data_IF_944359432321
#
_entry.id   IF_944359432321
#
_cell.length_a   1.000
_cell.length_b   1.000
_cell.length_c   1.000
_cell.angle_alpha   90.00
_cell.angle_beta   90.00
_cell.angle_gamma   90.00
#
_symmetry.space_group_name_H-M   'P 1'
#
loop_
_entity.id
_entity.type
_entity.pdbx_description
1 polymer ?
#
# COMPACT_ATOMS: atom_id res chain seq x y z
N UNK A 1 -18.13 -11.50 6.16
CA UNK A 1 -18.26 -13.09 5.23
C UNK A 1 -17.04 -13.66 5.88
N UNK A 2 -17.04 -14.72 6.13
CA UNK A 2 -16.14 -15.64 6.44
C UNK A 2 -15.02 -15.60 5.85
N UNK A 3 -14.00 -16.01 5.62
CA UNK A 3 -12.81 -15.81 4.58
C UNK A 3 -12.55 -16.90 3.75
N UNK A 4 -11.62 -16.62 2.53
CA UNK A 4 -10.97 -17.53 2.13
C UNK A 4 -10.30 -18.67 3.13
N UNK A 5 -10.63 -20.10 2.99
CA UNK A 5 -10.27 -21.41 3.58
C UNK A 5 -9.57 -22.22 2.19
N UNK A 6 -8.38 -22.56 2.38
CA UNK A 6 -7.42 -23.02 1.78
C UNK A 6 -8.22 -24.59 1.92
N UNK A 7 -8.24 -25.44 0.76
CA UNK A 7 -8.69 -26.45 0.74
C UNK A 7 -7.37 -27.60 1.21
N UNK A 8 -7.21 -28.40 1.96
CA UNK A 8 -6.46 -28.90 2.21
C UNK A 8 -5.79 -30.33 1.89
N UNK A 9 -7.37 -31.04 1.68
CA UNK A 9 -7.53 -32.65 1.70
C UNK A 9 -8.81 -32.61 1.12
N UNK A 10 -9.16 -33.27 0.12
CA UNK A 10 -10.29 -34.18 -1.22
C UNK A 10 -10.51 -35.21 -0.20
N UNK A 11 -11.88 -35.37 0.61
CA UNK A 11 -11.76 -36.48 1.37
C UNK A 11 -12.09 -37.30 0.79
N UNK A 12 -12.50 -38.69 1.25
CA UNK A 12 -12.86 -40.11 0.21
C UNK A 12 -14.68 -39.80 -0.27
N UNK A 13 -15.34 -39.19 0.10
CA UNK A 13 -16.38 -38.51 -0.72
C UNK A 13 -16.22 -37.41 -1.39
N UNK A 14 -16.56 -37.68 -2.89
CA UNK A 14 -15.95 -36.43 -4.04
C UNK A 14 -16.62 -35.13 -4.08
N UNK A 15 -17.79 -35.36 -2.99
CA UNK A 15 -18.83 -33.81 -2.39
C UNK A 15 -17.75 -33.33 -1.21
N UNK A 16 -17.40 -33.84 -0.59
CA UNK A 16 -16.75 -33.24 1.05
C UNK A 16 -15.15 -32.82 0.50
N UNK A 17 -14.95 -31.57 1.19
CA UNK A 17 -13.62 -31.19 1.39
C UNK A 17 -13.28 -30.28 2.49
N UNK A 18 -11.97 -30.92 3.48
CA UNK A 18 -11.33 -30.55 4.35
C UNK A 18 -10.70 -29.13 4.06
N UNK A 19 -11.08 -28.22 5.09
CA UNK A 19 -10.85 -26.70 5.29
C UNK A 19 -9.27 -26.21 6.09
N UNK A 20 -8.99 -25.60 5.87
CA UNK A 20 -7.78 -25.09 6.58
C UNK A 20 -8.22 -23.85 7.43
N UNK A 21 -9.05 -24.13 8.59
CA UNK A 21 -9.64 -23.17 9.41
C UNK A 21 -8.38 -22.50 10.42
N UNK A 22 -9.18 -21.41 10.77
CA UNK A 22 -8.33 -20.59 11.69
C UNK A 22 -8.08 -21.52 13.18
N UNK A 23 -6.79 -21.65 13.85
CA UNK A 23 -7.26 -21.80 15.57
C UNK A 23 -8.19 -21.18 16.28
N UNK A 24 -9.16 -20.27 16.15
CA UNK A 24 -10.11 -19.89 16.28
C UNK A 24 -11.48 -20.17 16.50
N UNK A 25 -11.54 -21.23 15.25
CA UNK A 25 -13.10 -21.61 14.99
C UNK A 25 -13.05 -22.94 15.10
N UNK A 26 -13.35 -23.69 16.51
CA UNK A 26 -13.63 -24.81 16.98
C UNK A 26 -15.17 -25.35 16.18
N UNK A 27 -14.97 -25.70 15.15
CA UNK A 27 -15.56 -26.17 14.00
C UNK A 27 -15.47 -27.14 13.32
N UNK A 28 -15.95 -28.59 12.86
CA UNK A 28 -15.53 -29.24 11.70
C UNK A 28 -14.93 -29.13 10.41
N UNK A 29 -13.87 -29.04 10.16
CA UNK A 29 -13.23 -28.58 8.88
C UNK A 29 -13.50 -28.99 7.61
N UNK A 30 -14.64 -30.15 7.75
CA UNK A 30 -15.05 -30.35 6.64
C UNK A 30 -16.30 -30.43 6.16
N UNK A 31 -16.57 -29.88 4.71
CA UNK A 31 -17.90 -29.14 4.74
C UNK A 31 -18.06 -30.06 2.80
N UNK A 32 -19.15 -29.64 2.74
CA UNK A 32 -20.23 -30.11 1.62
C UNK A 32 -19.92 -29.44 0.36
N UNK A 33 -19.51 -29.39 -0.65
CA UNK A 33 -19.23 -28.63 -2.11
C UNK A 33 -20.18 -27.73 -2.21
N UNK A 34 -21.98 -27.97 -1.45
CA UNK A 34 -22.84 -26.81 -1.76
C UNK A 34 -22.43 -26.08 -0.66
N UNK A 35 -21.84 -26.23 0.35
CA UNK A 35 -21.99 -24.92 1.33
C UNK A 35 -20.55 -23.61 0.78
N UNK A 36 -19.80 -24.35 -0.05
CA UNK A 36 -18.46 -23.66 -0.54
C UNK A 36 -18.55 -23.13 -1.95
N UNK A 37 -18.27 -21.62 -1.88
CA UNK A 37 -18.07 -21.14 -3.06
C UNK A 37 -16.79 -20.45 -3.60
N UNK A 38 -16.01 -21.23 -4.65
CA UNK A 38 -14.67 -20.89 -5.21
C UNK A 38 -14.34 -19.55 -5.04
N UNK A 39 -13.00 -19.41 -4.78
CA UNK A 39 -12.47 -17.84 -4.35
C UNK A 39 -12.21 -17.68 -6.26
N UNK A 40 -13.33 -16.47 -6.52
CA UNK A 40 -12.37 -15.80 -8.05
C UNK A 40 -11.45 -15.20 -7.97
N UNK A 41 -11.36 -14.85 -9.21
CA UNK A 41 -9.70 -14.12 -9.12
C UNK A 41 -10.66 -12.73 -9.37
N UNK A 42 -9.72 -11.82 -8.09
CA UNK A 42 -10.67 -10.45 -8.12
C UNK A 42 -11.50 -9.99 -7.14
N UNK A 43 -11.46 -11.31 -6.30
CA UNK A 43 -12.49 -11.70 -4.58
C UNK A 43 -11.79 -10.54 -3.85
N UNK A 44 -12.85 -9.57 -3.12
CA UNK A 44 -11.95 -9.22 -2.27
C UNK A 44 -10.90 -9.17 -1.35
N UNK A 45 -10.90 -10.70 -0.77
CA UNK A 45 -10.55 -11.51 0.07
C UNK A 45 -9.68 -12.45 -0.21
N UNK A 46 -9.36 -12.37 -2.08
CA UNK A 46 -7.78 -13.33 -2.21
C UNK A 46 -7.00 -12.45 -1.77
N UNK A 47 -5.85 -13.34 -0.96
CA UNK A 47 -4.47 -13.04 -1.25
C UNK A 47 -3.92 -12.62 -2.77
N UNK A 48 -3.67 -11.34 -2.93
CA UNK A 48 -2.48 -10.93 -4.02
C UNK A 48 -1.30 -11.35 -3.96
N UNK A 49 -0.54 -12.13 -4.80
CA UNK A 49 0.88 -12.06 -4.64
C UNK A 49 0.90 -10.78 -4.94
N UNK A 50 2.58 -9.96 -4.43
CA UNK A 50 3.03 -9.10 -4.62
C UNK A 50 3.57 -9.08 -5.74
N UNK A 51 3.10 -7.85 -6.92
CA UNK A 51 3.72 -7.78 -8.10
C UNK A 51 5.03 -7.39 -8.04
N UNK A 52 5.99 -7.80 -8.81
CA UNK A 52 7.23 -7.49 -9.06
C UNK A 52 7.88 -6.31 -8.25
N UNK A 53 8.57 -6.25 -7.48
CA UNK A 53 9.39 -5.32 -7.30
C UNK A 53 10.34 -4.64 -8.15
N UNK A 54 9.62 -3.56 -8.09
CA UNK A 54 10.83 -2.74 -9.62
C UNK A 54 11.81 -1.60 -8.68
N UNK A 55 13.22 -2.27 -8.49
CA UNK A 55 14.30 -2.27 -8.00
C UNK A 55 14.85 -0.29 -9.11
N UNK A 56 14.57 1.09 -8.29
CA UNK A 56 14.87 1.84 -8.60
C UNK A 56 15.96 2.89 -8.15
N UNK A 57 17.16 2.18 -8.27
CA UNK A 57 18.16 3.60 -7.50
C UNK A 57 18.59 2.69 -6.52
N UNK A 58 18.28 1.21 -6.13
CA UNK A 58 17.97 0.61 -4.93
C UNK A 58 16.61 0.67 -3.94
N UNK A 59 15.79 1.44 -4.62
CA UNK A 59 14.81 1.82 -3.61
C UNK A 59 13.72 0.98 -4.02
N UNK A 60 12.25 0.77 -3.40
CA UNK A 60 11.41 -0.12 -3.66
C UNK A 60 10.50 0.89 -4.89
N UNK A 61 9.97 0.37 -5.79
CA UNK A 61 8.66 1.30 -6.72
C UNK A 61 7.76 0.37 -7.05
N UNK A 62 6.90 0.67 -6.97
CA UNK A 62 5.37 0.37 -7.10
C UNK A 62 4.71 1.68 -7.90
N UNK A 63 4.14 0.47 -9.21
CA UNK A 63 3.27 0.96 -10.28
C UNK A 63 1.99 1.92 -9.59
N UNK A 64 1.60 2.99 -9.86
CA UNK A 64 0.32 3.73 -9.25
C UNK A 64 -0.57 3.33 -10.71
N UNK A 65 -1.88 2.69 -10.40
CA UNK A 65 -3.09 1.86 -11.03
C UNK A 65 -3.88 3.74 -11.44
N UNK A 66 -4.38 4.88 -10.08
CA UNK A 66 -4.89 5.45 -10.19
C UNK A 66 -4.83 6.02 -8.56
N UNK A 67 -5.07 7.17 -8.56
CA UNK A 67 -5.35 8.41 -7.45
C UNK A 67 -7.18 8.74 -7.09
N UNK A 68 -7.18 7.33 -5.99
CA UNK A 68 -8.69 7.69 -5.41
C UNK A 68 -9.14 9.07 -4.62
N UNK A 69 -8.00 9.36 -3.89
CA UNK A 69 -8.76 10.53 -2.63
C UNK A 69 -7.29 11.66 -2.08
N UNK A 70 -8.12 12.61 -1.99
CA UNK A 70 -6.79 13.12 -0.86
C UNK A 70 -7.05 13.47 0.89
N UNK A 71 -6.09 13.36 1.31
CA UNK A 71 -6.79 13.98 2.81
C UNK A 71 -5.41 14.87 2.89
N UNK A 72 -5.83 15.73 4.44
CA UNK A 72 -4.69 16.21 5.16
C UNK A 72 -4.18 15.44 5.89
N UNK A 73 -2.96 15.07 6.08
CA UNK A 73 -2.20 14.11 6.71
C UNK A 73 -1.95 14.45 8.63
N UNK A 74 -1.48 13.83 9.61
CA UNK A 74 -1.42 13.99 10.68
C UNK A 74 -0.17 15.24 10.58
N UNK A 75 1.18 14.79 9.97
CA UNK A 75 2.25 16.02 9.94
C UNK A 75 1.37 17.44 9.21
N UNK A 76 0.05 17.42 9.29
CA UNK A 76 -0.37 18.67 8.22
C UNK A 76 0.51 19.23 6.78
N UNK A 77 0.89 17.95 6.58
CA UNK A 77 1.05 17.69 4.67
C UNK A 77 -0.29 16.72 3.86
N UNK A 78 -0.52 16.66 2.71
CA UNK A 78 -1.12 15.98 2.01
C UNK A 78 -0.79 14.67 1.75
N UNK A 79 -1.97 13.46 1.97
CA UNK A 79 -1.71 12.39 1.56
C UNK A 79 -2.72 12.10 0.34
N UNK A 80 -2.25 10.81 -0.17
CA UNK A 80 -3.16 10.35 -1.55
C UNK A 80 -3.33 9.12 -1.53
N UNK A 81 -4.71 8.63 -1.20
CA UNK A 81 -5.14 7.09 -1.84
C UNK A 81 -5.40 6.66 -2.81
N UNK A 82 -3.48 6.20 -2.82
CA UNK A 82 -3.37 5.07 -3.88
C UNK A 82 -4.09 4.20 -4.27
N UNK A 83 -4.49 3.83 -4.98
CA UNK A 83 -4.87 2.07 -6.25
C UNK A 83 -3.40 1.56 -7.10
N UNK A 84 -2.71 0.50 -6.30
CA UNK A 84 -1.54 0.33 -7.23
C UNK A 84 -1.87 -1.01 -8.40
N UNK A 85 -1.18 -0.30 -9.11
CA UNK A 85 -1.80 -1.21 -10.51
C UNK A 85 -1.58 -2.80 -10.21
N UNK A 86 -2.41 -4.10 -10.73
CA UNK A 86 -1.93 -5.38 -10.54
C UNK A 86 -2.48 -5.51 -8.56
N UNK A 87 -2.40 -4.35 -8.41
CA UNK A 87 -3.24 -5.07 -6.45
C UNK A 87 -4.60 -4.91 -6.58
N UNK A 88 -5.50 -5.55 -5.84
CA UNK A 88 -6.81 -5.08 -5.20
C UNK A 88 -7.18 -3.85 -4.34
N UNK A 89 -8.12 -3.18 -4.40
CA UNK A 89 -8.65 -2.41 -3.14
C UNK A 89 -8.13 -2.50 -2.24
N UNK A 90 -7.53 -3.25 -1.69
CA UNK A 90 -7.41 -3.84 -0.07
C UNK A 90 -6.05 -3.52 0.01
N UNK A 91 -5.13 -3.16 -1.02
CA UNK A 91 -3.93 -2.74 -0.67
C UNK A 91 -4.11 -1.36 -1.38
N UNK A 92 -5.14 -0.38 -1.15
CA UNK A 92 -5.17 0.82 -1.25
C UNK A 92 -4.26 1.56 -0.01
N UNK A 93 -3.23 2.56 -0.34
CA UNK A 93 -2.46 3.06 0.83
C UNK A 93 -2.67 4.35 0.88
N UNK A 94 -2.54 4.97 1.75
CA UNK A 94 -2.47 6.23 2.02
C UNK A 94 -1.33 7.06 1.71
N UNK A 95 -0.42 7.50 0.92
CA UNK A 95 0.52 7.99 0.35
C UNK A 95 0.90 9.16 0.26
N UNK A 96 2.27 9.54 0.84
CA UNK A 96 2.53 10.96 0.87
C UNK A 96 2.84 11.78 -0.18
N UNK A 97 2.40 12.97 -0.50
CA UNK A 97 2.79 13.72 -1.72
C UNK A 97 4.09 13.90 -2.26
N UNK A 98 4.80 13.21 -1.81
CA UNK A 98 6.49 13.28 -2.52
C UNK A 98 6.62 11.68 -2.84
N UNK A 99 5.97 10.73 -3.16
CA UNK A 99 5.48 9.40 -3.23
C UNK A 99 4.69 9.63 -4.65
N UNK A 100 4.06 10.33 -4.65
CA UNK A 100 3.00 10.24 -6.10
C UNK A 100 3.30 11.79 -7.08
N UNK A 101 4.07 12.55 -6.42
CA UNK A 101 4.06 13.74 -6.92
C UNK A 101 4.38 13.81 -8.59
N UNK A 102 5.10 12.46 -8.72
CA UNK A 102 5.94 12.33 -9.96
C UNK A 102 5.30 11.74 -11.10
N UNK A 103 4.25 10.76 -10.63
CA UNK A 103 3.07 9.91 -11.38
C UNK A 103 2.75 10.61 -12.42
N UNK A 104 1.80 10.17 -13.37
CA UNK A 104 0.84 10.40 -14.07
C UNK A 104 -0.67 10.39 -13.44
N UNK A 105 -0.73 9.35 -12.89
CA UNK A 105 -1.62 9.33 -12.15
C UNK A 105 -2.34 10.50 -11.18
N UNK A 106 -0.96 11.28 -10.50
CA UNK A 106 -1.52 12.24 -9.41
C UNK A 106 -1.97 13.77 -10.68
N UNK A 107 -0.98 13.85 -11.60
CA UNK A 107 -1.17 15.19 -12.63
C UNK A 107 -2.79 14.77 -13.17
N UNK A 108 -2.93 13.52 -13.62
CA UNK A 108 -4.24 13.47 -13.91
C UNK A 108 -5.81 13.82 -13.00
N UNK A 109 -5.37 12.97 -11.60
CA UNK A 109 -5.89 13.65 -10.80
C UNK A 109 -6.54 14.95 -10.21
N UNK A 110 -5.27 15.47 -10.42
CA UNK A 110 -5.41 16.97 -9.99
C UNK A 110 -5.79 18.19 -10.71
N UNK A 111 -6.16 17.68 -12.12
CA UNK A 111 -6.59 18.18 -13.10
C UNK A 111 -8.44 18.06 -13.34
N UNK A 112 -8.54 16.45 -12.95
CA UNK A 112 -10.27 15.98 -12.43
C UNK A 112 -10.50 17.69 -11.56
N UNK A 113 -9.71 17.29 -10.73
CA UNK A 113 -10.17 17.74 -9.00
C UNK A 113 -9.86 19.19 -8.84
N UNK A 114 -9.43 20.20 -9.64
CA UNK A 114 -8.66 21.24 -9.45
C UNK A 114 -9.71 22.53 -9.03
N UNK A 115 -11.18 22.20 -9.64
CA UNK A 115 -12.42 23.12 -9.67
C UNK A 115 -13.08 22.18 -8.45
N UNK A 116 -13.02 21.35 -8.03
CA UNK A 116 -13.90 20.85 -6.68
C UNK A 116 -13.46 21.65 -5.29
N UNK A 117 -14.31 22.45 -5.23
CA UNK A 117 -14.18 23.08 -3.73
C UNK A 117 -14.03 22.64 -2.02
N UNK A 118 -14.88 21.11 -2.77
CA UNK A 118 -14.57 20.19 -0.91
C UNK A 118 -13.32 19.31 -1.59
N UNK A 119 -12.27 19.27 -2.05
CA UNK A 119 -10.91 18.82 -2.49
C UNK A 119 -9.75 19.75 -2.19
N UNK A 120 -8.84 19.35 -1.35
CA UNK A 120 -8.24 19.88 -0.20
C UNK A 120 -6.63 19.65 -1.20
N UNK A 121 -6.44 20.07 -1.92
CA UNK A 121 -4.84 20.50 -2.47
C UNK A 121 -3.88 21.18 -1.84
N UNK A 122 -2.51 20.91 -1.19
CA UNK A 122 -1.37 21.60 -0.79
C UNK A 122 -2.27 23.17 -1.68
N UNK A 123 -1.67 23.74 -1.25
CA UNK A 123 -1.37 25.78 -1.85
C UNK A 123 -0.09 25.42 -2.52
N UNK A 124 0.06 25.38 -4.15
CA UNK A 124 1.46 25.42 -4.94
C UNK A 124 2.81 26.19 -4.18
N UNK A 125 2.26 26.65 -3.08
CA UNK A 125 3.72 26.86 -1.86
C UNK A 125 3.90 26.34 -0.87
N UNK A 126 3.14 25.06 -1.10
CA UNK A 126 3.20 24.20 0.51
C UNK A 126 4.94 23.32 -0.17
N UNK A 127 4.86 23.33 -1.58
CA UNK A 127 5.58 22.11 -2.00
C UNK A 127 7.40 22.53 -1.80
N UNK A 128 7.00 24.10 -1.69
CA UNK A 128 9.28 24.55 -1.93
C UNK A 128 9.58 24.90 -0.42
N UNK A 129 8.59 24.96 0.60
CA UNK A 129 9.26 25.18 2.27
C UNK A 129 9.63 23.42 2.44
N UNK A 130 9.05 22.39 2.20
CA UNK A 130 9.53 20.76 2.44
C UNK A 130 10.55 20.74 1.67
N UNK A 131 10.61 20.79 0.65
CA UNK A 131 12.40 20.12 0.18
C UNK A 131 13.37 21.11 0.22
N UNK A 132 13.30 22.73 1.05
CA UNK A 132 14.26 22.86 1.77
C UNK A 132 14.74 22.19 3.13
N UNK A 133 13.32 21.86 4.28
CA UNK A 133 13.60 21.19 5.23
C UNK A 133 14.46 19.97 5.32
N UNK A 134 13.82 18.79 4.57
CA UNK A 134 14.16 17.79 4.23
C UNK A 134 15.55 18.20 4.21
N UNK A 135 16.12 18.70 3.19
CA UNK A 135 17.45 18.61 2.55
C UNK A 135 18.61 19.14 3.81
N UNK A 136 17.91 20.15 4.34
CA UNK A 136 18.71 20.51 4.96
C UNK A 136 18.72 19.75 6.32
N UNK A 137 18.02 18.56 7.47
CA UNK A 137 18.11 17.87 7.75
C UNK A 137 18.82 16.89 7.76
N UNK A 138 18.60 16.34 6.85
CA UNK A 138 19.79 14.81 6.12
C UNK A 138 21.32 15.68 6.11
N UNK A 139 21.73 16.80 5.75
CA UNK A 139 22.88 17.25 5.88
C UNK A 139 23.16 17.69 7.28
N UNK A 140 22.60 17.91 8.64
CA UNK A 140 22.93 18.26 9.44
C UNK A 140 22.98 16.61 10.44
N UNK A 141 22.62 15.53 9.95
CA UNK A 141 22.41 14.14 10.36
C UNK A 141 23.46 13.87 10.10
N UNK A 142 24.00 14.05 8.78
CA UNK A 142 25.45 13.73 8.11
C UNK A 142 26.70 13.60 9.00
N UNK A 143 26.61 15.26 8.91
CA UNK A 143 27.39 16.17 9.68
C UNK A 143 27.90 15.61 10.91
N UNK A 144 26.78 15.64 11.76
CA UNK A 144 26.95 14.88 12.93
C UNK A 144 27.41 13.57 13.51
N UNK A 145 27.28 12.80 12.32
CA UNK A 145 27.87 11.56 11.77
C UNK A 145 29.13 11.33 11.57
N UNK A 146 29.92 12.30 10.96
CA UNK A 146 31.28 12.79 10.23
C UNK A 146 32.12 13.17 11.34
N UNK A 147 31.89 13.92 12.48
CA UNK A 147 32.54 13.73 13.28
C UNK A 147 32.80 13.09 14.81
N UNK A 148 32.30 12.00 14.56
CA UNK A 148 32.52 11.03 15.78
C UNK A 148 33.40 10.09 15.42
N UNK A 149 34.11 10.00 13.88
CA UNK A 149 34.65 8.69 13.64
C UNK A 149 36.35 9.56 13.46
N UNK A 150 36.39 10.46 13.95
CA UNK A 150 37.74 11.28 14.01
C UNK A 150 38.41 10.73 14.96
N UNK A 151 38.58 10.25 15.72
CA UNK A 151 38.98 9.84 17.68
C UNK A 151 39.71 8.45 18.14
N UNK A 152 39.66 7.87 16.84
CA UNK A 152 40.74 6.32 17.30
C UNK A 152 42.09 6.50 16.61
N UNK A 153 43.08 7.05 17.37
CA UNK A 153 44.68 6.29 16.79
C UNK A 153 45.09 5.00 17.60
N UNK A 154 45.54 4.62 17.09
CA UNK A 154 46.31 3.16 17.74
C UNK A 154 47.80 3.98 18.38
#
# INVERSE_FOLDING_TARGET
MLGPFKIIEATSSPLAFKLQLPPSMNIHPVFHVNLLEPMRKGHPQQPQDPPPRIEVNGQEEYIVNHILDSRIGADNGYDYLVNWKDYSSVHDSWEPWENVNHTTAYKTFRRQHLKNPNHHFPPAKAHQQKHQNTTQNNNKRSQRRSSRLRGLRP
#
